data_IF_478950086725
#
_entry.id   IF_478950086725
#
_cell.length_a   1.000
_cell.length_b   1.000
_cell.length_c   1.000
_cell.angle_alpha   90.00
_cell.angle_beta   90.00
_cell.angle_gamma   90.00
#
_symmetry.space_group_name_H-M   'P 1'
#
loop_
_entity.id
_entity.type
_entity.pdbx_description
1 polymer ?
#
# COMPACT_ATOMS: atom_id res chain seq x y z
N UNK A 1 3.34 40.15 9.03
CA UNK A 1 2.45 39.19 8.18
C UNK A 1 3.45 37.86 8.55
N UNK A 2 4.85 38.41 7.89
CA UNK A 2 5.76 37.14 7.03
C UNK A 2 5.49 35.66 7.91
N UNK A 3 6.19 36.15 9.33
CA UNK A 3 5.84 34.57 10.21
C UNK A 3 4.58 34.12 10.36
N UNK A 4 3.52 34.47 10.49
CA UNK A 4 2.35 33.73 10.10
C UNK A 4 2.47 32.63 9.16
N UNK A 5 2.75 33.30 7.65
CA UNK A 5 2.59 32.56 6.36
C UNK A 5 3.83 31.76 6.67
N UNK A 6 4.98 32.07 7.41
CA UNK A 6 6.12 30.45 7.49
C UNK A 6 6.01 29.96 7.90
N UNK A 7 4.83 30.18 9.70
CA UNK A 7 4.89 29.09 10.27
C UNK A 7 3.03 28.14 9.98
N UNK A 8 2.60 28.73 9.15
CA UNK A 8 1.20 27.59 8.51
C UNK A 8 2.18 27.04 7.68
N UNK A 9 3.08 27.52 7.12
CA UNK A 9 4.07 26.99 5.63
C UNK A 9 4.58 25.62 6.42
N UNK A 10 5.14 25.45 7.55
CA UNK A 10 5.70 24.77 7.99
C UNK A 10 4.94 23.50 8.67
N UNK A 11 4.02 24.15 8.91
CA UNK A 11 2.93 22.87 9.67
C UNK A 11 2.43 21.93 8.21
N UNK A 12 2.07 22.62 7.20
CA UNK A 12 1.53 21.67 6.29
C UNK A 12 2.94 20.98 5.74
N UNK A 13 4.13 21.43 5.73
CA UNK A 13 5.34 20.50 5.59
C UNK A 13 5.36 19.04 6.26
N UNK A 14 5.15 19.10 7.57
CA UNK A 14 5.06 18.93 8.67
C UNK A 14 3.93 17.58 8.15
N UNK A 15 3.09 18.14 8.36
CA UNK A 15 1.57 17.47 8.16
C UNK A 15 1.85 16.55 6.92
N UNK A 16 1.82 16.99 5.75
CA UNK A 16 2.42 16.61 4.24
C UNK A 16 3.51 15.16 4.73
N UNK A 17 4.83 15.38 5.36
CA UNK A 17 5.67 14.92 5.34
C UNK A 17 4.89 13.15 6.09
N UNK A 18 4.43 13.84 7.36
CA UNK A 18 3.55 12.60 8.42
C UNK A 18 2.79 11.82 7.74
N UNK A 19 2.13 12.52 6.45
CA UNK A 19 0.98 11.80 5.54
C UNK A 19 2.15 10.82 4.63
N UNK A 20 2.71 11.12 4.19
CA UNK A 20 3.65 10.07 3.40
C UNK A 20 4.73 9.32 3.51
N UNK A 21 4.87 9.28 5.60
CA UNK A 21 6.06 9.03 5.95
C UNK A 21 5.84 7.55 5.80
N UNK A 22 4.41 6.67 6.16
CA UNK A 22 4.19 5.12 5.92
C UNK A 22 5.00 4.38 4.05
N UNK A 23 4.57 5.40 3.25
CA UNK A 23 4.87 4.84 1.69
C UNK A 23 6.42 4.97 1.47
N UNK A 24 7.16 6.22 2.17
CA UNK A 24 8.41 6.12 1.75
C UNK A 24 8.96 5.52 2.90
N UNK A 25 8.52 4.74 3.98
CA UNK A 25 9.16 3.87 4.74
C UNK A 25 9.48 2.43 4.08
N UNK A 26 8.15 2.04 3.26
CA UNK A 26 8.00 0.79 2.49
C UNK A 26 8.86 0.80 1.38
N UNK A 27 8.74 2.47 0.43
CA UNK A 27 9.81 2.02 -0.57
C UNK A 27 11.18 2.34 -0.26
N UNK A 28 11.93 2.28 0.75
CA UNK A 28 12.90 2.64 1.73
C UNK A 28 13.37 1.06 1.74
N UNK A 29 12.29 0.49 2.59
CA UNK A 29 12.60 -0.80 3.52
C UNK A 29 12.52 -2.17 2.51
N UNK A 30 11.45 -2.03 1.58
CA UNK A 30 11.50 -2.91 0.81
C UNK A 30 11.39 -2.81 -1.11
N UNK A 31 11.78 -4.06 -1.92
CA UNK A 31 11.37 -3.91 -3.39
C UNK A 31 10.14 -4.19 -3.91
N UNK A 32 9.88 -3.98 -5.13
CA UNK A 32 8.64 -3.80 -5.30
C UNK A 32 8.69 -4.72 -6.80
N UNK A 33 7.71 -5.42 -6.78
CA UNK A 33 7.45 -6.52 -8.38
C UNK A 33 5.97 -6.53 -8.23
N UNK A 34 5.58 -7.25 -9.56
CA UNK A 34 4.00 -7.60 -9.59
C UNK A 34 3.75 -8.99 -9.54
N UNK A 35 2.82 -9.32 -8.57
CA UNK A 35 2.46 -10.77 -8.47
C UNK A 35 0.94 -10.87 -8.89
N UNK A 36 0.41 -12.31 -8.51
CA UNK A 36 -0.69 -12.67 -8.81
C UNK A 36 -1.20 -13.59 -7.46
N UNK A 37 -2.69 -13.08 -7.25
CA UNK A 37 -3.31 -14.22 -6.28
C UNK A 37 -3.41 -15.21 -6.88
N UNK A 38 -3.21 -16.60 -6.47
CA UNK A 38 -3.26 -17.48 -6.98
C UNK A 38 -4.10 -18.97 -6.79
N UNK A 39 -4.81 -18.33 -5.08
CA UNK A 39 -5.38 -19.15 -4.57
C UNK A 39 -5.84 -18.12 -2.94
N UNK A 40 -7.20 -18.36 -2.60
CA UNK A 40 -7.68 -18.20 -1.41
C UNK A 40 -8.41 -19.31 -0.41
N UNK A 41 -7.53 -19.65 0.70
CA UNK A 41 -7.99 -20.23 1.17
C UNK A 41 -9.30 -20.02 2.50
N UNK A 42 -10.62 -20.55 2.85
CA UNK A 42 -11.15 -20.70 3.64
C UNK A 42 -11.03 -21.68 4.88
N UNK A 43 -10.35 -20.66 5.34
CA UNK A 43 -10.41 -21.75 6.93
C UNK A 43 -11.71 -21.60 7.70
N UNK A 44 -12.63 -22.74 7.95
CA UNK A 44 -13.71 -22.11 9.56
C UNK A 44 -13.39 -21.58 10.40
N UNK A 45 -14.06 -20.88 11.02
CA UNK A 45 -13.57 -20.06 12.15
C UNK A 45 -14.97 -20.71 13.41
N UNK A 46 -16.01 -21.03 12.83
CA UNK A 46 -17.44 -21.39 13.37
C UNK A 46 -18.70 -22.31 12.24
N UNK A 47 -19.41 -22.21 12.96
CA UNK A 47 -20.44 -22.39 12.17
C UNK A 47 -20.83 -21.41 10.90
N UNK A 48 -20.94 -20.94 10.99
CA UNK A 48 -21.17 -19.83 9.84
C UNK A 48 -20.27 -18.57 9.21
N UNK A 49 -19.25 -18.75 9.75
CA UNK A 49 -18.14 -18.22 9.06
C UNK A 49 -16.71 -18.59 8.87
N UNK A 50 -15.76 -18.31 8.28
CA UNK A 50 -14.67 -18.40 7.40
C UNK A 50 -13.79 -17.20 7.39
N UNK A 51 -12.40 -17.73 8.04
CA UNK A 51 -11.27 -16.93 7.63
C UNK A 51 -10.44 -17.36 6.26
N UNK A 52 -10.40 -15.91 5.54
CA UNK A 52 -10.00 -15.88 4.38
C UNK A 52 -8.19 -15.69 4.02
N UNK A 53 -7.56 -16.96 4.18
CA UNK A 53 -6.10 -16.67 3.77
C UNK A 53 -5.85 -16.43 2.28
N UNK A 54 -5.40 -15.21 1.78
CA UNK A 54 -5.04 -15.29 0.10
C UNK A 54 -3.31 -16.11 0.06
N UNK A 55 -3.22 -16.51 -0.76
CA UNK A 55 -1.52 -16.67 -1.45
C UNK A 55 -1.79 -16.26 -2.98
N UNK A 56 -0.86 -15.90 -3.11
CA UNK A 56 -0.25 -14.57 -4.26
C UNK A 56 1.28 -15.49 -4.50
N UNK A 57 1.52 -15.66 -5.83
CA UNK A 57 2.40 -15.93 -6.45
C UNK A 57 3.51 -14.98 -7.04
N UNK A 58 4.74 -14.54 -7.09
CA UNK A 58 5.36 -13.35 -7.72
C UNK A 58 6.48 -13.80 -7.99
N UNK A 59 7.42 -13.68 -9.42
CA UNK A 59 8.85 -14.22 -10.14
C UNK A 59 9.19 -12.78 -9.93
N UNK A 60 10.66 -13.15 -9.39
CA UNK A 60 12.00 -12.64 -9.81
C UNK A 60 12.97 -13.10 -10.22
N UNK A 61 13.07 -12.06 -11.55
CA UNK A 61 13.89 -12.06 -12.80
C UNK A 61 15.17 -11.35 -12.52
N UNK A 62 16.15 -12.71 -12.58
CA UNK A 62 17.31 -11.77 -13.26
C UNK A 62 18.21 -11.93 -14.10
N UNK A 63 19.50 -11.44 -14.90
CA UNK A 63 19.90 -11.54 -15.82
C UNK A 63 20.07 -13.25 -16.52
N UNK A 64 20.32 -14.08 -15.22
CA UNK A 64 20.28 -15.39 -15.44
C UNK A 64 19.77 -16.60 -15.15
N UNK A 65 18.81 -16.02 -14.06
CA UNK A 65 17.63 -16.66 -13.45
C UNK A 65 15.89 -16.26 -13.32
N UNK A 66 15.02 -17.02 -13.40
CA UNK A 66 13.70 -16.99 -12.95
C UNK A 66 13.37 -17.75 -11.71
N UNK A 67 13.35 -17.02 -10.76
CA UNK A 67 12.57 -17.94 -9.43
C UNK A 67 11.43 -17.08 -9.45
N UNK A 68 10.18 -18.31 -9.22
CA UNK A 68 8.84 -18.05 -8.76
C UNK A 68 8.81 -18.17 -7.06
N UNK A 69 8.28 -17.27 -6.42
CA UNK A 69 7.83 -17.01 -4.74
C UNK A 69 6.25 -16.91 -4.61
N UNK A 70 6.27 -17.50 -3.21
CA UNK A 70 4.76 -17.59 -2.83
C UNK A 70 5.49 -16.98 -1.26
N UNK A 71 3.88 -16.24 -1.57
CA UNK A 71 3.68 -15.45 -0.14
C UNK A 71 2.27 -15.71 0.18
N UNK A 72 1.81 -15.17 1.56
CA UNK A 72 0.52 -14.91 2.05
C UNK A 72 0.18 -13.40 3.04
N UNK A 73 1.05 -12.89 3.56
CA UNK A 73 0.49 -11.88 4.20
C UNK A 73 0.22 -10.48 3.14
N UNK A 74 -0.55 -10.20 4.24
CA UNK A 74 -1.43 -8.79 3.77
C UNK A 74 -1.31 -7.75 4.60
N UNK A 75 -1.48 -5.86 3.63
CA UNK A 75 -0.97 -5.17 4.43
C UNK A 75 -2.46 -4.42 4.17
N UNK A 76 -2.86 -3.12 4.72
CA UNK A 76 -3.76 -1.95 4.71
C UNK A 76 -3.42 -1.38 3.72
N UNK A 77 -4.06 0.01 3.39
CA UNK A 77 -3.52 1.03 3.08
C UNK A 77 -2.35 1.91 3.61
N UNK A 78 -1.90 1.88 4.81
CA UNK A 78 -1.17 2.40 5.45
C UNK A 78 -0.05 1.42 5.17
N UNK A 79 0.26 0.41 4.75
CA UNK A 79 1.22 -0.85 4.94
C UNK A 79 1.63 -1.44 5.81
N UNK A 80 0.79 -1.74 6.90
CA UNK A 80 0.65 -1.93 8.15
C UNK A 80 -0.12 -3.48 8.08
N UNK A 81 0.75 -4.56 8.75
CA UNK A 81 0.12 -6.00 8.37
C UNK A 81 -1.04 -6.40 8.74
N UNK A 82 -2.07 -6.55 8.38
CA UNK A 82 -3.53 -7.07 8.58
C UNK A 82 -3.81 -8.35 9.01
N UNK A 83 -4.41 -9.04 9.63
CA UNK A 83 -5.20 -10.23 9.76
C UNK A 83 -5.64 -10.76 8.92
N UNK A 84 -5.87 -12.50 8.30
CA UNK A 84 -7.08 -12.59 7.49
C UNK A 84 -8.33 -12.45 8.02
N UNK A 85 -8.98 -11.35 6.80
CA UNK A 85 -10.51 -10.88 7.31
C UNK A 85 -11.47 -12.18 7.30
N UNK A 86 -12.15 -12.58 8.47
CA UNK A 86 -13.45 -13.70 8.38
C UNK A 86 -14.77 -12.80 8.15
N UNK A 87 -14.91 -13.74 7.31
CA UNK A 87 -16.33 -13.58 6.43
C UNK A 87 -17.02 -14.22 6.43
N UNK A 88 -18.64 -13.82 6.53
CA UNK A 88 -19.62 -15.09 6.18
C UNK A 88 -19.70 -16.22 5.32
N UNK A 89 -19.36 -17.42 5.41
CA UNK A 89 -19.40 -18.87 4.56
C UNK A 89 -19.93 -18.83 3.52
N UNK A 90 -21.79 -18.00 3.09
CA UNK A 90 -22.07 -17.30 2.10
C UNK A 90 -21.49 -16.30 1.16
N UNK A 91 -20.83 -15.71 1.53
CA UNK A 91 -19.89 -14.69 0.97
C UNK A 91 -18.15 -15.31 0.50
N UNK A 92 -18.29 -16.56 0.68
CA UNK A 92 -16.38 -16.93 0.38
C UNK A 92 -16.71 -16.79 -0.97
N UNK A 93 -16.94 -17.77 -1.69
CA UNK A 93 -17.44 -17.85 -3.16
C UNK A 93 -17.52 -16.21 -4.00
N UNK A 94 -18.13 -15.52 -3.29
CA UNK A 94 -18.55 -14.11 -3.81
C UNK A 94 -16.96 -13.36 -3.30
N UNK A 95 -15.93 -13.59 -2.60
CA UNK A 95 -15.10 -12.77 -2.41
C UNK A 95 -14.25 -13.71 -3.04
N UNK A 96 -13.51 -14.57 -3.30
CA UNK A 96 -12.63 -15.38 -3.60
C UNK A 96 -12.98 -15.03 -4.88
N UNK A 97 -14.10 -15.12 -5.70
CA UNK A 97 -13.83 -15.38 -7.32
C UNK A 97 -13.78 -13.09 -7.18
N UNK A 98 -13.92 -12.31 -6.99
CA UNK A 98 -13.88 -10.68 -6.73
C UNK A 98 -12.18 -10.81 -6.91
N UNK A 99 -11.37 -11.85 -5.70
CA UNK A 99 -10.04 -12.09 -5.63
C UNK A 99 -9.00 -12.02 -6.63
N UNK A 100 -9.58 -13.38 -7.29
CA UNK A 100 -8.77 -14.07 -8.04
C UNK A 100 -9.38 -13.71 -9.68
N UNK A 101 -10.75 -13.30 -10.10
CA UNK A 101 -10.84 -12.94 -11.20
C UNK A 101 -11.86 -15.00 -11.89
N UNK A 102 -12.73 -13.80 -12.70
CA UNK A 102 -13.49 -15.35 -13.09
C UNK A 102 -12.87 -16.26 -14.45
N UNK A 103 -11.48 -15.88 -14.94
CA UNK A 103 -10.77 -16.14 -16.15
C UNK A 103 -9.37 -16.24 -15.53
N UNK A 104 -8.81 -17.65 -15.07
CA UNK A 104 -7.59 -17.85 -14.94
C UNK A 104 -6.64 -16.86 -15.93
N UNK A 105 -6.98 -16.71 -17.14
CA UNK A 105 -6.47 -16.26 -18.20
C UNK A 105 -6.01 -14.50 -17.87
N UNK A 106 -7.01 -13.73 -17.01
CA UNK A 106 -6.88 -12.82 -16.54
C UNK A 106 -7.04 -12.49 -15.03
N UNK A 107 -6.32 -13.11 -14.87
CA UNK A 107 -5.68 -12.86 -13.15
C UNK A 107 -5.38 -11.63 -12.89
N UNK A 108 -5.69 -11.12 -11.31
CA UNK A 108 -5.77 -9.56 -11.38
C UNK A 108 -4.67 -9.67 -10.88
N UNK A 109 -3.23 -8.51 -11.32
CA UNK A 109 -2.20 -8.08 -10.75
C UNK A 109 -1.99 -7.53 -9.71
N UNK A 110 -1.31 -7.58 -9.01
CA UNK A 110 -1.34 -6.85 -7.41
C UNK A 110 0.16 -6.32 -7.33
N UNK A 111 0.70 -5.27 -7.13
CA UNK A 111 2.20 -5.55 -6.68
C UNK A 111 2.46 -5.61 -5.28
N UNK A 112 3.59 -6.11 -5.24
CA UNK A 112 4.26 -7.12 -4.75
C UNK A 112 5.40 -6.37 -3.68
N UNK A 113 5.50 -6.20 -2.68
CA UNK A 113 6.62 -5.94 -1.68
C UNK A 113 7.19 -6.37 -1.08
N UNK A 114 8.53 -6.76 -1.11
CA UNK A 114 9.41 -7.95 0.12
C UNK A 114 10.40 -7.33 0.08
N UNK A 115 11.18 -8.07 1.19
CA UNK A 115 13.03 -7.81 1.25
C UNK A 115 13.67 -8.73 0.53
N UNK A 116 14.53 -8.27 -0.02
CA UNK A 116 15.77 -9.13 -1.01
C UNK A 116 16.50 -10.36 -0.37
N UNK A 117 16.38 -9.96 0.98
CA UNK A 117 17.19 -11.02 1.67
C UNK A 117 16.37 -12.10 2.20
N UNK A 118 15.41 -11.98 2.54
CA UNK A 118 13.78 -12.91 2.36
C UNK A 118 12.73 -12.96 1.58
N UNK A 119 12.74 -12.89 0.67
CA UNK A 119 11.50 -12.04 -0.47
C UNK A 119 10.30 -13.13 -0.09
N UNK A 120 10.66 -14.50 0.25
CA UNK A 120 8.98 -15.39 0.53
C UNK A 120 8.37 -15.63 1.83
N UNK A 121 9.39 -14.84 3.16
CA UNK A 121 8.45 -14.64 4.27
C UNK A 121 8.52 -13.22 4.47
N UNK A 122 9.11 -12.53 3.75
CA UNK A 122 8.77 -10.68 4.16
C UNK A 122 7.63 -10.13 3.22
N UNK A 123 7.18 -10.82 1.89
CA UNK A 123 6.54 -10.50 0.91
C UNK A 123 5.32 -10.18 1.31
N UNK A 124 5.03 -8.80 1.18
CA UNK A 124 3.16 -8.68 1.28
C UNK A 124 2.43 -7.90 0.59
N UNK A 125 1.20 -8.07 -0.25
CA UNK A 125 0.31 -7.46 -1.15
C UNK A 125 -0.62 -6.31 -0.23
N UNK A 126 -0.81 -5.01 -1.03
CA UNK A 126 -1.63 -4.22 -0.47
C UNK A 126 -2.78 -4.80 -0.92
N UNK A 127 -4.51 -4.83 0.18
CA UNK A 127 -5.48 -5.48 -0.42
C UNK A 127 -6.14 -4.28 0.22
N UNK A 128 -7.12 -4.06 -1.33
CA UNK A 128 -8.05 -3.01 -1.42
C UNK A 128 -9.29 -2.84 -1.22
N UNK A 129 -9.69 -2.64 0.42
CA UNK A 129 -10.81 -3.02 1.15
C UNK A 129 -11.01 -1.32 1.51
N UNK A 130 -10.10 -0.49 1.62
CA UNK A 130 -10.60 0.71 2.14
C UNK A 130 -10.12 1.65 0.85
N UNK A 131 -11.28 2.26 0.26
CA UNK A 131 -10.70 3.04 -0.65
C UNK A 131 -10.83 4.67 0.04
N UNK A 132 -9.64 4.47 -0.07
CA UNK A 132 -8.87 6.19 -0.14
C UNK A 132 -7.63 6.13 -0.61
N UNK A 133 -6.62 5.48 -0.99
CA UNK A 133 -4.99 5.42 -0.76
C UNK A 133 -4.27 6.77 -1.85
N UNK A 134 -5.12 6.51 -2.89
CA UNK A 134 -4.29 7.50 -3.73
C UNK A 134 -4.64 9.05 -3.23
N UNK A 135 -5.91 9.59 -2.20
CA UNK A 135 -5.80 10.54 -2.05
C UNK A 135 -5.34 10.84 -0.93
N UNK A 136 -4.93 9.62 0.22
CA UNK A 136 -4.05 10.25 0.94
C UNK A 136 -2.81 10.71 0.80
N UNK A 137 -2.17 10.21 -0.56
CA UNK A 137 -0.95 10.70 -1.36
C UNK A 137 -0.82 11.88 -2.02
N UNK A 138 -2.40 12.23 -2.59
CA UNK A 138 -2.45 13.47 -2.99
C UNK A 138 -2.44 14.49 -1.85
N UNK A 139 -3.18 14.23 -1.19
CA UNK A 139 -3.49 15.15 0.00
C UNK A 139 -1.84 15.60 0.88
N UNK A 140 -1.16 14.43 0.97
CA UNK A 140 0.08 14.73 1.69
C UNK A 140 1.25 15.20 0.50
N UNK A 141 0.99 14.93 -0.26
CA UNK A 141 1.69 16.05 -1.80
C UNK A 141 1.12 17.27 -1.48
N UNK A 142 0.13 17.41 -1.66
CA UNK A 142 -0.89 18.31 -1.86
C UNK A 142 0.06 19.52 -0.59
N UNK A 143 -0.51 18.82 0.71
CA UNK A 143 0.38 19.69 1.73
C UNK A 143 1.62 20.16 1.93
N UNK A 144 2.38 19.34 1.29
CA UNK A 144 3.98 19.47 0.61
C UNK A 144 4.09 20.71 0.19
N UNK A 145 3.94 20.27 -1.14
CA UNK A 145 3.71 21.54 -2.09
C UNK A 145 3.55 22.73 -1.71
N UNK A 146 1.85 22.70 -1.41
CA UNK A 146 1.07 23.95 -0.80
C UNK A 146 2.45 24.75 0.44
N UNK A 147 2.73 24.29 1.35
CA UNK A 147 3.49 24.47 2.32
C UNK A 147 4.73 25.01 2.42
N UNK A 148 5.42 24.77 1.09
CA UNK A 148 7.11 24.90 0.40
C UNK A 148 6.78 26.05 -0.27
N UNK A 149 5.64 26.38 -1.29
CA UNK A 149 4.89 27.71 -2.15
C UNK A 149 4.99 28.58 -0.94
N UNK A 150 3.89 28.70 -0.04
CA UNK A 150 3.66 29.88 1.27
C UNK A 150 4.72 30.25 2.01
N UNK A 151 5.83 29.37 2.36
CA UNK A 151 7.13 29.54 2.09
C UNK A 151 7.84 30.70 1.52
N UNK A 152 8.22 29.94 0.17
CA UNK A 152 8.77 30.33 -0.29
C UNK A 152 8.00 31.78 -0.82
N UNK A 153 7.10 31.98 -1.36
CA UNK A 153 5.86 33.77 -1.49
C UNK A 153 6.49 34.89 0.04
N UNK A 154 6.61 33.80 1.21
CA UNK A 154 6.70 34.72 2.30
C UNK A 154 8.29 35.45 2.78
N UNK A 155 9.20 34.41 2.15
CA UNK A 155 10.36 35.00 1.63
C UNK A 155 10.89 36.08 0.90
N UNK A 156 10.17 35.75 -0.21
CA UNK A 156 10.15 36.73 -1.26
C UNK A 156 9.95 38.42 -0.73
N UNK A 157 8.92 38.24 0.00
CA UNK A 157 7.81 39.22 0.14
C UNK A 157 8.84 40.46 1.28
N UNK A 158 9.35 39.61 2.12
CA UNK A 158 10.49 39.85 2.59
C UNK A 158 11.85 40.28 2.23
N UNK A 159 12.24 40.04 0.70
CA UNK A 159 13.51 40.56 -0.05
C UNK A 159 12.48 41.70 -0.52
N UNK A 160 11.74 42.05 -0.94
CA UNK A 160 11.01 43.26 -1.59
C UNK A 160 10.95 44.80 -0.67
N UNK A 161 10.42 44.04 0.65
CA UNK A 161 10.46 45.17 1.72
C UNK A 161 11.86 45.51 2.23
#
# INVERSE_FOLDING_TARGET
MNRVATAFGLVLVIAGALLLWPLARTYWRYERTTGQIVDVFALPVGSEQARLQLVFEFTLQSKTEKVSYYGYNQADGLYRPIEDPVVDKARVTEITRRMIGEDPRYRIQRRVFYDAADPAGTAFIVVDGVSDHSHRYEVGMGCVVSGLLCMAFARRRRNDD
#
